data_IF_180422669165
#
_entry.id   IF_180422669165
#
_cell.length_a   1.000
_cell.length_b   1.000
_cell.length_c   1.000
_cell.angle_alpha   90.00
_cell.angle_beta   90.00
_cell.angle_gamma   90.00
#
_symmetry.space_group_name_H-M   'P 1'
#
loop_
_entity.id
_entity.type
_entity.pdbx_description
1 polymer ?
#
# COMPACT_ATOMS: atom_id res chain seq x y z
N UNK A 1 -18.31 -10.64 68.93
CA UNK A 1 -18.24 -11.40 67.91
C UNK A 1 -18.61 -10.71 66.06
N UNK A 2 -17.37 -10.41 65.58
CA UNK A 2 -16.85 -10.14 64.77
C UNK A 2 -17.43 -10.14 63.36
N UNK A 3 -18.37 -9.24 62.84
CA UNK A 3 -17.80 -9.12 60.73
C UNK A 3 -17.49 -7.95 60.10
N UNK A 4 -16.88 -7.12 59.82
CA UNK A 4 -16.56 -6.28 59.17
C UNK A 4 -16.19 -6.93 57.84
N UNK A 5 -17.39 -6.64 56.55
CA UNK A 5 -16.86 -7.63 55.53
C UNK A 5 -16.29 -5.82 54.48
N UNK A 6 -15.19 -5.68 54.21
CA UNK A 6 -14.82 -4.57 53.21
C UNK A 6 -14.16 -5.33 52.04
N UNK A 7 -15.14 -5.13 50.79
CA UNK A 7 -15.13 -4.79 49.63
C UNK A 7 -14.55 -4.28 48.84
N UNK A 8 -13.32 -4.85 48.47
CA UNK A 8 -12.32 -4.21 47.69
C UNK A 8 -12.75 -4.14 46.38
N UNK A 9 -12.57 -3.32 45.58
CA UNK A 9 -13.11 -2.60 43.93
C UNK A 9 -11.85 -2.52 43.48
N UNK A 10 -11.18 -3.80 42.59
CA UNK A 10 -9.85 -3.79 42.15
C UNK A 10 -10.21 -3.19 40.27
N UNK A 11 -10.41 -1.74 40.11
CA UNK A 11 -10.31 -1.43 38.89
C UNK A 11 -9.11 -1.68 37.79
N UNK A 12 -9.07 -2.67 36.99
CA UNK A 12 -8.42 -2.81 35.87
C UNK A 12 -8.54 -2.02 34.66
N UNK A 13 -7.84 -0.84 34.86
CA UNK A 13 -7.33 0.20 33.50
C UNK A 13 -6.31 -0.01 32.59
N UNK A 14 -6.04 -1.21 31.80
CA UNK A 14 -4.84 -1.12 30.88
C UNK A 14 -4.69 -2.01 29.80
N UNK A 15 -5.24 -1.51 28.23
CA UNK A 15 -5.06 -1.60 27.33
C UNK A 15 -4.92 -0.87 26.44
N UNK A 16 -4.78 0.74 27.09
CA UNK A 16 -4.80 1.98 25.32
C UNK A 16 -2.99 2.43 25.04
N UNK A 17 -2.26 1.64 25.89
CA UNK A 17 -0.86 1.73 25.11
C UNK A 17 -0.37 1.03 24.03
N UNK A 18 -0.43 -0.48 24.25
CA UNK A 18 -0.13 -1.34 23.07
C UNK A 18 -0.53 -1.01 21.79
N UNK A 19 -2.04 -0.54 21.82
CA UNK A 19 -2.80 0.12 20.69
C UNK A 19 -2.43 1.13 19.71
N UNK A 20 -1.80 2.17 20.56
CA UNK A 20 -1.06 3.19 20.15
C UNK A 20 0.35 3.20 19.34
N UNK A 21 1.18 2.28 20.16
CA UNK A 21 2.34 1.93 19.54
C UNK A 21 2.18 1.40 18.14
N UNK A 22 1.53 0.54 17.74
CA UNK A 22 1.04 -0.35 16.79
C UNK A 22 0.75 0.85 15.47
N UNK A 23 -0.32 1.82 15.48
CA UNK A 23 -1.06 2.66 14.71
C UNK A 23 0.35 3.65 14.56
N UNK A 24 1.05 3.51 15.32
CA UNK A 24 2.12 5.01 15.13
C UNK A 24 3.33 4.21 14.01
N UNK A 25 3.79 2.89 14.38
CA UNK A 25 4.85 2.46 13.01
C UNK A 25 4.02 2.22 12.22
N UNK A 26 2.55 1.60 12.10
CA UNK A 26 1.92 1.15 10.79
C UNK A 26 2.16 2.97 10.03
N UNK A 27 1.81 3.91 10.60
CA UNK A 27 1.79 5.18 10.25
C UNK A 27 3.08 5.21 9.28
N UNK A 28 4.21 5.18 10.35
CA UNK A 28 5.72 5.88 9.91
C UNK A 28 6.00 4.54 8.21
N UNK A 29 5.82 3.42 8.17
CA UNK A 29 5.62 2.20 7.79
C UNK A 29 5.17 2.62 6.01
N UNK A 30 3.86 3.26 6.45
CA UNK A 30 3.38 3.66 5.45
C UNK A 30 3.78 4.99 4.28
N UNK A 31 4.26 5.63 5.85
CA UNK A 31 4.69 7.49 4.65
C UNK A 31 6.57 6.83 3.86
N UNK A 32 7.39 5.81 4.52
CA UNK A 32 8.15 5.20 3.84
C UNK A 32 7.71 4.84 2.50
N UNK A 33 6.90 3.76 2.43
CA UNK A 33 6.16 3.00 1.35
C UNK A 33 6.03 3.95 0.45
N UNK A 34 4.94 5.14 0.27
CA UNK A 34 4.33 6.00 -0.26
C UNK A 34 5.53 7.00 -0.86
N UNK A 35 6.85 7.53 0.40
CA UNK A 35 8.23 8.10 -0.47
C UNK A 35 8.73 7.75 -1.46
N UNK A 36 8.62 6.57 -1.22
CA UNK A 36 9.86 5.44 -2.62
C UNK A 36 8.37 5.58 -3.66
N UNK A 37 7.73 5.71 -3.89
CA UNK A 37 6.85 6.41 -5.01
C UNK A 37 6.83 7.48 -5.48
N UNK A 38 7.36 8.61 -4.41
CA UNK A 38 7.00 9.72 -4.85
C UNK A 38 8.66 10.26 -5.94
N UNK A 39 8.67 10.88 -6.83
CA UNK A 39 9.89 11.11 -7.56
C UNK A 39 9.51 12.64 -8.35
N UNK A 40 10.83 13.69 -8.70
CA UNK A 40 10.59 14.78 -9.47
C UNK A 40 11.64 14.67 -10.08
N UNK A 41 11.46 15.13 -11.50
CA UNK A 41 12.36 15.25 -12.48
C UNK A 41 12.13 16.74 -13.01
N UNK A 42 13.20 17.76 -13.47
CA UNK A 42 12.97 19.19 -13.99
C UNK A 42 14.05 19.35 -14.76
N UNK A 43 14.38 19.67 -16.31
CA UNK A 43 15.27 19.60 -17.05
C UNK A 43 14.80 20.64 -17.59
N UNK A 44 15.99 21.97 -17.74
CA UNK A 44 15.77 23.42 -19.07
C UNK A 44 17.21 23.32 -20.12
N UNK A 45 16.83 23.20 -21.20
CA UNK A 45 18.04 23.48 -22.29
C UNK A 45 18.00 24.78 -22.99
N UNK A 46 19.38 25.40 -23.11
CA UNK A 46 18.77 26.73 -24.22
C UNK A 46 20.05 26.33 -24.92
N UNK A 47 19.43 26.78 -26.46
CA UNK A 47 20.40 26.97 -27.40
C UNK A 47 19.56 27.62 -28.93
N UNK A 48 20.59 28.36 -29.33
CA UNK A 48 20.05 29.33 -30.13
C UNK A 48 19.11 30.85 -29.56
N UNK A 49 18.67 30.84 -28.08
CA UNK A 49 17.75 31.78 -28.07
C UNK A 49 16.20 30.87 -27.35
N UNK A 50 16.53 29.45 -28.12
CA UNK A 50 15.44 28.55 -27.47
C UNK A 50 15.33 27.75 -26.29
N UNK A 51 15.01 27.95 -25.63
CA UNK A 51 14.25 27.44 -24.47
C UNK A 51 13.49 26.54 -24.06
N UNK A 52 14.04 24.76 -23.50
CA UNK A 52 12.82 23.77 -23.72
C UNK A 52 13.35 23.72 -22.33
N UNK A 53 12.07 23.63 -21.65
CA UNK A 53 11.67 23.35 -20.01
C UNK A 53 10.65 21.79 -20.37
N UNK A 54 11.17 20.31 -19.64
CA UNK A 54 10.69 19.39 -19.15
C UNK A 54 10.38 19.05 -17.71
N UNK A 55 9.23 18.98 -17.04
CA UNK A 55 8.71 18.97 -15.98
C UNK A 55 8.07 17.90 -15.78
N UNK A 56 8.47 16.65 -14.58
CA UNK A 56 7.74 15.98 -13.87
C UNK A 56 7.38 15.85 -12.39
N UNK A 57 6.45 15.98 -11.94
CA UNK A 57 6.13 15.73 -10.38
C UNK A 57 5.59 14.58 -9.96
N UNK A 58 6.42 13.45 -9.60
CA UNK A 58 4.98 12.28 -8.77
C UNK A 58 4.79 12.27 -6.99
N UNK A 59 4.15 13.10 -6.66
CA UNK A 59 3.69 12.90 -5.49
C UNK A 59 2.82 11.86 -4.72
N UNK A 60 2.76 10.77 -3.51
CA UNK A 60 2.53 9.99 -3.41
C UNK A 60 2.29 10.47 -1.98
N UNK A 61 1.60 9.71 -1.55
CA UNK A 61 0.71 9.95 -0.05
C UNK A 61 -0.21 9.32 0.61
N UNK A 62 0.27 8.56 1.72
CA UNK A 62 -1.03 7.63 2.15
C UNK A 62 -2.27 7.81 2.19
N UNK A 63 -2.81 6.83 2.03
CA UNK A 63 -4.35 6.96 1.98
C UNK A 63 -5.19 6.82 3.02
N UNK A 64 -5.57 6.91 4.13
CA UNK A 64 -6.46 6.29 4.96
C UNK A 64 -7.66 6.70 5.15
N UNK A 65 -8.16 5.57 5.10
CA UNK A 65 -10.29 5.59 4.51
C UNK A 65 -10.83 5.88 6.33
N UNK A 66 -11.86 6.43 6.24
CA UNK A 66 -12.65 6.41 7.56
C UNK A 66 -13.24 4.68 7.84
N UNK A 67 -13.75 4.15 6.59
CA UNK A 67 -14.37 2.93 6.96
C UNK A 67 -12.82 1.92 6.06
N UNK A 68 -12.38 0.78 6.85
CA UNK A 68 -12.11 0.00 5.78
C UNK A 68 -12.12 -0.92 4.86
N UNK A 69 -13.93 -0.82 4.76
CA UNK A 69 -14.31 -1.56 3.57
C UNK A 69 -14.02 -0.87 2.77
N UNK A 70 -13.78 0.38 2.65
CA UNK A 70 -13.88 0.99 1.07
C UNK A 70 -12.14 0.57 0.51
N UNK A 71 -11.15 -0.09 1.35
CA UNK A 71 -10.70 -0.50 0.16
C UNK A 71 -10.80 -1.94 -0.35
N UNK A 72 -11.71 -2.05 -0.65
CA UNK A 72 -12.41 -3.58 -1.10
C UNK A 72 -12.17 -2.88 -2.19
N UNK A 73 -12.09 -3.84 -3.14
CA UNK A 73 -11.98 -3.92 -5.11
C UNK A 73 -10.65 -4.64 -5.68
N UNK A 74 -10.60 -4.24 -6.80
CA UNK A 74 -9.39 -4.92 -7.68
C UNK A 74 -8.34 -4.30 -8.09
N UNK A 75 -7.84 -4.36 -7.38
CA UNK A 75 -5.82 -3.85 -8.29
C UNK A 75 -5.40 -4.06 -8.88
N UNK A 76 -4.67 -3.61 -10.04
CA UNK A 76 -3.67 -3.96 -11.23
C UNK A 76 -2.99 -2.99 -12.14
N UNK A 77 -1.13 -3.14 -11.83
CA UNK A 77 -0.49 -2.99 -12.21
C UNK A 77 -1.05 -2.54 -13.97
N UNK A 78 -1.39 -1.45 -14.55
CA UNK A 78 -1.49 -1.71 -15.78
C UNK A 78 -0.24 -1.83 -16.96
N UNK A 79 -0.46 -2.65 -17.62
CA UNK A 79 0.36 -2.96 -18.53
C UNK A 79 1.25 -4.21 -18.10
N UNK A 80 1.36 -4.65 -17.06
CA UNK A 80 2.02 -5.65 -16.62
C UNK A 80 1.93 -7.20 -16.02
N UNK A 81 0.43 -7.06 -16.05
CA UNK A 81 -0.07 -8.49 -15.73
C UNK A 81 -0.17 -8.96 -14.20
N UNK A 82 0.00 -7.88 -13.53
CA UNK A 82 -0.09 -7.74 -11.83
C UNK A 82 -1.33 -7.55 -11.69
N UNK A 83 -2.39 -8.23 -10.46
CA UNK A 83 -3.49 -7.60 -9.68
C UNK A 83 -3.65 -8.80 -8.84
N UNK A 84 -4.58 -7.55 -7.86
CA UNK A 84 -4.85 -8.91 -6.53
C UNK A 84 -6.66 -8.09 -6.89
N UNK A 85 -7.58 -9.01 -6.26
CA UNK A 85 -8.96 -8.40 -5.38
C UNK A 85 -8.80 -8.52 -4.38
N UNK A 86 -9.42 -7.78 -3.49
CA UNK A 86 -9.34 -7.37 -1.93
C UNK A 86 -11.01 -7.18 -1.92
N UNK A 87 -11.69 -8.07 -0.92
CA UNK A 87 -12.42 -7.64 0.22
C UNK A 87 -11.90 -7.67 1.32
N UNK A 88 -12.64 -6.54 1.56
CA UNK A 88 -12.46 -6.01 3.74
C UNK A 88 -13.67 -5.71 4.15
N UNK A 89 -13.60 -6.26 5.15
CA UNK A 89 -14.23 -6.79 6.77
C UNK A 89 -14.29 -5.32 7.27
N UNK A 90 -15.31 -4.83 7.69
CA UNK A 90 -15.70 -3.72 8.91
C UNK A 90 -14.55 -3.56 9.59
N UNK A 91 -14.18 -5.02 10.40
CA UNK A 91 -13.23 -4.60 11.57
C UNK A 91 -11.91 -4.55 11.13
N UNK A 92 -11.83 -4.59 9.50
CA UNK A 92 -10.07 -4.68 8.81
C UNK A 92 -9.46 -5.29 8.82
N UNK A 93 -10.17 -6.80 8.79
CA UNK A 93 -9.58 -7.98 8.42
C UNK A 93 -10.13 -7.95 6.82
N UNK A 94 -9.41 -9.17 6.08
CA UNK A 94 -10.06 -9.23 4.64
C UNK A 94 -9.82 -10.59 4.10
N UNK A 95 -10.18 -11.04 2.97
CA UNK A 95 -9.74 -11.60 2.22
C UNK A 95 -9.27 -11.48 0.85
N UNK A 96 -8.69 -12.20 0.66
CA UNK A 96 -7.70 -11.66 -0.83
C UNK A 96 -7.37 -12.56 -2.01
N UNK A 97 -7.10 -12.68 -3.16
CA UNK A 97 -6.65 -13.49 -4.53
C UNK A 97 -5.90 -12.42 -5.28
N UNK A 98 -4.90 -13.01 -5.85
CA UNK A 98 -4.38 -12.41 -7.00
C UNK A 98 -3.43 -13.44 -7.77
N UNK A 99 -2.44 -12.65 -9.06
CA UNK A 99 -2.28 -13.38 -9.87
C UNK A 99 -0.81 -12.11 -9.99
N UNK A 100 -0.01 -13.04 -10.55
CA UNK A 100 1.42 -12.21 -10.87
C UNK A 100 1.97 -13.31 -12.16
N UNK A 101 2.89 -12.56 -12.95
CA UNK A 101 3.20 -13.51 -14.40
C UNK A 101 4.88 -13.96 -13.64
N UNK A 102 4.86 -15.07 -13.75
CA UNK A 102 5.82 -15.85 -13.39
C UNK A 102 6.98 -16.26 -14.82
N UNK A 103 6.54 -16.16 -16.00
CA UNK A 103 7.51 -15.68 -17.07
C UNK A 103 6.48 -15.34 -18.14
N UNK A 104 7.24 -15.03 -19.67
CA UNK A 104 5.95 -14.48 -20.85
C UNK A 104 5.17 -15.27 -20.67
N UNK A 105 4.06 -14.83 -20.88
CA UNK A 105 2.64 -15.64 -21.10
C UNK A 105 2.01 -16.88 -19.63
N UNK A 106 2.85 -17.22 -18.86
CA UNK A 106 2.69 -17.41 -17.52
C UNK A 106 2.40 -16.66 -16.47
N UNK A 107 1.15 -17.46 -16.02
CA UNK A 107 0.56 -16.70 -14.40
C UNK A 107 0.58 -17.51 -13.71
N UNK A 108 1.30 -16.90 -11.90
CA UNK A 108 0.77 -17.56 -10.86
C UNK A 108 0.15 -16.66 -10.21
N UNK A 109 -1.23 -17.57 -9.48
CA UNK A 109 -2.06 -17.26 -8.27
C UNK A 109 -1.78 -17.35 -7.17
N UNK A 110 -2.69 -16.65 -6.15
CA UNK A 110 -1.90 -16.34 -4.98
C UNK A 110 -3.16 -16.48 -3.82
N UNK A 111 -3.46 -16.93 -2.54
CA UNK A 111 -4.31 -16.08 -1.62
C UNK A 111 -3.60 -15.99 -0.71
N UNK A 112 -4.03 -14.36 -0.06
CA UNK A 112 -3.28 -13.43 1.07
C UNK A 112 -4.21 -14.31 2.12
N UNK A 113 -3.50 -14.41 3.01
CA UNK A 113 -3.71 -14.97 4.52
C UNK A 113 -3.09 -13.96 5.83
N UNK A 114 -3.62 -14.74 6.69
CA UNK A 114 -3.37 -13.67 8.02
C UNK A 114 -3.46 -11.87 7.71
N UNK A 115 -4.65 -11.55 6.97
CA UNK A 115 -4.29 -10.02 6.40
C UNK A 115 -4.97 -9.30 7.25
N UNK A 116 -4.17 -7.64 7.56
CA UNK A 116 -4.25 -6.91 8.41
C UNK A 116 -4.19 -5.49 7.93
N UNK A 117 -5.34 -4.20 7.96
CA UNK A 117 -5.63 -2.84 7.68
C UNK A 117 -4.94 -1.86 8.74
N UNK A 118 -3.90 -1.58 8.83
CA UNK A 118 -3.70 -0.56 10.12
C UNK A 118 -3.07 0.84 9.71
N UNK A 119 -4.55 1.22 9.12
CA UNK A 119 -4.07 3.08 8.84
C UNK A 119 -4.26 2.49 7.39
N UNK A 120 -3.29 3.21 6.70
CA UNK A 120 -3.19 2.30 5.27
C UNK A 120 -1.96 1.52 4.97
N UNK A 121 -1.53 1.01 5.80
CA UNK A 121 -0.65 -0.17 5.60
C UNK A 121 -1.21 -1.46 5.47
N UNK A 122 -1.21 -2.20 4.45
CA UNK A 122 -1.59 -3.55 4.52
C UNK A 122 -0.56 -4.82 4.86
N UNK A 123 -0.83 -5.52 5.61
CA UNK A 123 -0.10 -7.22 5.94
C UNK A 123 -0.35 -8.07 5.86
N UNK A 124 0.01 -8.99 4.95
CA UNK A 124 -0.50 -10.14 4.64
C UNK A 124 0.67 -11.25 4.33
N UNK A 125 0.67 -12.44 4.08
CA UNK A 125 1.04 -13.74 3.32
C UNK A 125 0.55 -13.53 1.88
N UNK A 126 0.69 -13.89 0.91
CA UNK A 126 0.79 -14.66 -0.54
C UNK A 126 1.28 -15.92 -0.11
N UNK A 127 0.01 -16.91 -0.32
CA UNK A 127 0.27 -18.68 -0.10
C UNK A 127 0.14 -18.36 -1.54
N UNK A 128 0.74 -19.87 -2.53
CA UNK A 128 0.62 -20.01 -3.70
C UNK A 128 -0.05 -21.62 -3.82
N UNK A 129 -0.11 -22.07 -5.06
CA UNK A 129 -0.84 -23.50 -5.33
C UNK A 129 0.35 -24.47 -4.73
N UNK A 130 1.75 -23.86 -5.21
CA UNK A 130 3.13 -24.89 -4.95
C UNK A 130 3.05 -25.23 -3.14
N UNK A 131 2.69 -23.88 -2.36
CA UNK A 131 2.70 -24.31 -1.18
C UNK A 131 3.63 -23.13 -0.56
N UNK A 132 4.38 -22.47 -1.82
CA UNK A 132 5.45 -21.49 -1.14
C UNK A 132 4.83 -20.13 -1.12
N UNK A 133 5.39 -19.51 0.00
CA UNK A 133 4.67 -18.59 1.04
C UNK A 133 5.74 -17.49 0.78
N UNK A 134 4.79 -15.90 0.71
CA UNK A 134 5.81 -14.85 0.54
C UNK A 134 5.09 -13.78 1.43
N UNK A 135 6.22 -12.55 1.71
CA UNK A 135 5.67 -11.64 3.24
C UNK A 135 4.77 -10.67 1.39
N UNK A 136 3.28 -10.06 1.84
CA UNK A 136 2.91 -9.04 1.50
C UNK A 136 2.88 -7.63 2.06
N UNK A 137 3.10 -6.99 2.15
CA UNK A 137 3.55 -5.48 2.26
C UNK A 137 2.98 -4.22 1.72
N UNK A 138 2.68 -3.28 1.87
CA UNK A 138 2.29 -1.93 0.83
C UNK A 138 1.39 -1.16 1.64
N UNK A 139 1.53 -0.06 0.82
CA UNK A 139 0.29 1.44 1.26
C UNK A 139 -0.54 1.31 0.60
N UNK A 140 -1.60 1.51 0.78
CA UNK A 140 -2.58 2.50 0.03
C UNK A 140 -2.18 3.92 0.03
N UNK A 141 -2.23 4.13 -0.95
CA UNK A 141 -2.12 5.82 -1.57
C UNK A 141 -2.80 6.32 -2.48
N UNK A 142 -2.53 8.38 -2.18
CA UNK A 142 -2.90 8.79 -3.70
C UNK A 142 -1.82 8.87 -4.15
N UNK A 143 -1.63 8.94 -5.41
CA UNK A 143 -0.64 9.30 -6.68
C UNK A 143 -0.97 10.15 -7.53
N UNK A 144 -0.54 11.54 -7.29
CA UNK A 144 -0.49 12.60 -8.06
C UNK A 144 0.61 12.76 -8.85
N UNK A 145 0.41 13.08 -10.25
CA UNK A 145 1.30 13.47 -11.49
C UNK A 145 0.95 14.73 -12.07
N UNK A 146 2.11 15.33 -11.90
CA UNK A 146 2.41 16.79 -12.53
C UNK A 146 3.43 16.69 -13.58
N UNK A 147 2.60 17.51 -14.75
CA UNK A 147 3.91 18.01 -16.06
C UNK A 147 4.07 19.14 -16.24
N UNK A 148 3.91 19.85 -15.42
CA UNK A 148 4.08 21.38 -15.44
C UNK A 148 3.95 22.03 -13.86
N UNK A 149 4.40 23.22 -13.34
CA UNK A 149 4.26 23.50 -11.87
C UNK A 149 2.99 24.28 -11.91
N UNK A 150 2.74 24.88 -12.61
CA UNK A 150 0.84 25.17 -12.67
C UNK A 150 0.40 23.92 -13.04
N UNK A 151 0.37 22.75 -13.34
CA UNK A 151 -0.41 21.72 -13.15
C UNK A 151 -1.36 21.02 -12.20
N UNK A 152 -2.88 20.80 -12.29
CA UNK A 152 -3.71 20.64 -11.19
C UNK A 152 -3.30 19.02 -10.64
N UNK A 153 -2.79 18.49 -11.71
CA UNK A 153 -2.01 17.01 -11.63
C UNK A 153 -3.50 16.19 -11.87
N UNK A 154 -2.69 15.17 -11.98
CA UNK A 154 -4.02 13.82 -12.31
C UNK A 154 -3.42 12.81 -10.57
N UNK A 155 -4.39 12.79 -9.88
CA UNK A 155 -4.49 12.17 -8.49
C UNK A 155 -5.30 10.49 -9.07
N UNK A 156 -4.40 9.63 -8.65
CA UNK A 156 -4.94 8.42 -8.93
C UNK A 156 -4.86 7.33 -7.40
N UNK A 157 -5.86 6.59 -7.23
CA UNK A 157 -6.08 5.41 -5.89
C UNK A 157 -5.50 4.20 -5.94
N UNK A 158 -4.45 3.70 -5.32
CA UNK A 158 -3.94 2.59 -5.29
C UNK A 158 -3.16 2.17 -4.11
N UNK A 159 -2.37 0.63 -4.62
CA UNK A 159 -1.69 0.33 -3.54
C UNK A 159 -0.45 0.40 -3.84
N UNK A 160 1.03 0.89 -3.58
CA UNK A 160 2.11 0.53 -3.74
C UNK A 160 2.65 -0.41 -2.82
N UNK A 161 3.33 -1.51 -2.96
CA UNK A 161 4.36 -2.47 -2.40
C UNK A 161 5.88 -2.24 -2.78
N UNK A 162 6.63 -2.60 -2.07
CA UNK A 162 8.01 -3.11 -2.04
C UNK A 162 8.48 -4.21 -2.22
N UNK A 163 8.75 -5.05 -3.31
CA UNK A 163 8.48 -6.73 -3.68
C UNK A 163 10.39 -6.95 -3.48
N UNK A 164 10.00 -8.06 -4.09
CA UNK A 164 11.32 -8.78 -4.78
C UNK A 164 11.79 -8.26 -6.10
N UNK A 165 12.76 -8.05 -6.62
CA UNK A 165 13.26 -7.48 -7.96
C UNK A 165 12.43 -8.75 -8.67
N UNK A 166 11.81 -7.91 -9.56
CA UNK A 166 11.33 -9.07 -10.65
C UNK A 166 11.91 -8.26 -12.37
N UNK A 167 12.30 -9.11 -13.03
CA UNK A 167 12.42 -8.83 -14.18
C UNK A 167 11.52 -8.91 -15.30
N UNK A 168 11.06 -7.61 -15.96
CA UNK A 168 9.52 -7.63 -16.68
C UNK A 168 10.18 -7.06 -17.86
N UNK A 169 10.46 -7.23 -19.21
CA UNK A 169 10.49 -6.78 -20.27
C UNK A 169 12.08 -6.51 -20.11
N UNK A 170 13.20 -7.04 -19.74
CA UNK A 170 14.63 -6.43 -19.70
C UNK A 170 14.57 -5.62 -18.42
N UNK A 171 13.40 -4.84 -17.44
CA UNK A 171 14.10 -4.08 -17.10
C UNK A 171 13.75 -4.77 -15.40
N UNK A 172 14.43 -4.34 -14.01
CA UNK A 172 14.21 -5.19 -12.91
C UNK A 172 13.45 -4.20 -12.24
N UNK A 173 12.47 -4.43 -11.41
CA UNK A 173 11.45 -3.55 -11.11
C UNK A 173 11.17 -3.92 -9.85
N UNK A 174 11.80 -3.29 -8.37
CA UNK A 174 11.33 -3.89 -7.68
C UNK A 174 10.18 -3.18 -6.38
N UNK A 175 9.41 -2.62 -7.26
CA UNK A 175 8.05 -1.57 -6.29
C UNK A 175 7.31 -1.47 -7.81
N UNK A 176 5.72 -1.63 -7.38
CA UNK A 176 4.56 -1.70 -8.08
C UNK A 176 3.23 -1.26 -7.55
N UNK A 177 2.84 -0.35 -8.56
CA UNK A 177 2.00 0.72 -7.83
C UNK A 177 0.39 -0.12 -8.63
N UNK A 178 -0.40 -0.73 -7.95
CA UNK A 178 -1.45 -1.65 -8.34
C UNK A 178 -2.90 -0.04 -8.35
N UNK A 179 -2.93 0.13 -9.17
CA UNK A 179 -4.40 1.14 -9.28
C UNK A 179 -5.76 0.59 -8.87
N UNK A 180 -6.37 1.19 -8.37
CA UNK A 180 -7.69 0.55 -8.26
C UNK A 180 -9.09 0.63 -9.33
N UNK A 181 -9.25 -0.33 -9.68
CA UNK A 181 -9.95 -0.55 -11.44
C UNK A 181 -11.39 0.19 -10.45
N UNK A 182 -12.17 0.70 -11.22
CA UNK A 182 -13.38 1.49 -11.13
C UNK A 182 -14.34 0.45 -11.03
#
# INVERSE_FOLDING_TARGET
MYCTSVSLAIVSALPAIAQQTSAASAQARSNVIAASFSKSKSMSKEKFGIRKEKYLKVQSEPAVRPNPADYSGTYAVPDMDFGFQLQVNHDGTFDGTGFEPLSDNVRRTFVLKNGRIQGALLTATKVYASGESEEFEGAFMNRSTYQSPTDKGVTVFGFGTLGRPVSVSGLTINKFFFEKMS
#
